data_IF_603170036647
#
_entry.id   IF_603170036647
#
_cell.length_a   1.000
_cell.length_b   1.000
_cell.length_c   1.000
_cell.angle_alpha   90.00
_cell.angle_beta   90.00
_cell.angle_gamma   90.00
#
_symmetry.space_group_name_H-M   'P 1'
#
loop_
_entity.id
_entity.type
_entity.pdbx_description
1 polymer ?
#
# COMPACT_ATOMS: atom_id res chain seq x y z
N UNK A 1 21.46 15.56 49.26
CA UNK A 1 21.43 16.18 47.20
C UNK A 1 22.04 15.01 47.22
N UNK A 2 21.03 14.00 46.20
CA UNK A 2 21.96 13.26 44.92
C UNK A 2 20.53 12.25 44.62
N UNK A 3 19.46 12.69 44.63
CA UNK A 3 18.34 11.74 43.90
C UNK A 3 17.23 12.74 43.11
N UNK A 4 17.30 13.86 42.64
CA UNK A 4 16.73 14.47 41.87
C UNK A 4 17.13 14.44 39.95
N UNK A 5 17.47 13.40 39.91
CA UNK A 5 18.03 12.85 38.53
C UNK A 5 17.88 11.38 38.42
N UNK A 6 16.26 11.52 38.60
CA UNK A 6 15.73 9.93 37.75
C UNK A 6 14.32 10.30 36.95
N UNK A 7 14.35 11.47 37.10
CA UNK A 7 12.73 12.05 36.85
C UNK A 7 12.50 12.54 35.21
N UNK A 8 13.78 12.48 34.33
CA UNK A 8 13.49 12.84 32.97
C UNK A 8 14.11 12.20 32.35
N UNK A 9 14.04 10.33 32.21
CA UNK A 9 14.32 9.57 31.04
C UNK A 9 13.47 8.23 31.45
N UNK A 10 12.01 8.94 30.45
CA UNK A 10 10.86 7.75 30.51
C UNK A 10 9.67 8.35 30.05
N UNK A 11 9.88 9.38 29.26
CA UNK A 11 8.71 10.12 28.18
C UNK A 11 9.97 9.97 26.87
N UNK A 12 9.35 9.59 25.84
CA UNK A 12 9.93 9.15 24.29
C UNK A 12 10.60 8.30 23.74
N UNK A 13 10.37 7.06 23.70
CA UNK A 13 10.35 5.83 23.13
C UNK A 13 9.10 5.34 23.03
N UNK A 14 7.75 5.89 21.56
CA UNK A 14 7.94 4.98 20.48
C UNK A 14 6.85 6.11 20.01
N UNK A 15 7.30 6.62 19.40
CA UNK A 15 6.75 7.37 18.57
C UNK A 15 7.39 7.61 17.18
N UNK A 16 7.22 6.81 16.67
CA UNK A 16 8.08 6.32 15.41
C UNK A 16 7.41 5.87 14.37
N UNK A 17 6.88 6.47 13.58
CA UNK A 17 6.18 5.76 12.46
C UNK A 17 4.84 6.53 12.41
N UNK A 18 4.73 8.07 12.00
CA UNK A 18 3.36 8.53 11.18
C UNK A 18 3.36 9.17 10.40
N UNK A 19 4.14 9.35 9.77
CA UNK A 19 4.68 10.37 9.23
C UNK A 19 4.23 10.13 7.19
N UNK A 20 3.62 9.51 6.98
CA UNK A 20 2.88 8.69 5.56
C UNK A 20 1.34 8.44 5.80
N UNK A 21 0.48 9.39 5.96
CA UNK A 21 -0.74 9.80 6.12
C UNK A 21 -1.42 10.95 5.39
N UNK A 22 -0.71 11.45 4.25
CA UNK A 22 -1.44 12.86 3.36
C UNK A 22 -1.07 12.74 2.26
N UNK A 23 -1.51 10.98 1.22
CA UNK A 23 -0.99 11.20 -0.23
C UNK A 23 -2.60 11.39 -0.64
N UNK A 24 -3.59 11.12 -0.05
CA UNK A 24 -5.11 11.17 -0.85
C UNK A 24 -5.36 12.66 -1.06
N UNK A 25 -4.96 13.62 -0.90
CA UNK A 25 -5.40 14.92 -0.88
C UNK A 25 -5.88 15.78 -3.01
N UNK A 26 -5.39 14.73 -3.37
CA UNK A 26 -5.53 14.93 -5.03
C UNK A 26 -4.71 14.68 -6.08
N UNK A 27 -3.50 13.88 -5.43
CA UNK A 27 -2.23 13.05 -6.60
C UNK A 27 -2.73 11.81 -6.43
N UNK A 28 -3.95 11.27 -7.74
CA UNK A 28 -4.26 10.13 -7.85
C UNK A 28 -2.93 9.06 -8.97
N UNK A 29 -3.01 7.94 -8.56
CA UNK A 29 -1.89 7.00 -9.17
C UNK A 29 -0.32 7.23 -9.01
N UNK A 30 0.02 7.60 -8.05
CA UNK A 30 1.51 7.86 -7.42
C UNK A 30 2.00 6.24 -7.10
N UNK A 31 2.92 5.77 -7.25
CA UNK A 31 3.24 4.51 -7.21
C UNK A 31 4.54 4.76 -6.27
N UNK A 32 4.88 4.76 -5.01
CA UNK A 32 5.75 4.93 -3.95
C UNK A 32 6.90 3.64 -4.07
N UNK A 33 8.16 4.23 -4.61
CA UNK A 33 9.26 2.46 -4.19
C UNK A 33 10.17 2.79 -3.06
N UNK A 34 9.18 1.58 -2.50
CA UNK A 34 10.42 1.52 -1.12
C UNK A 34 11.59 0.43 -1.08
N UNK A 35 11.92 -0.36 -2.31
CA UNK A 35 12.79 -1.30 -2.44
C UNK A 35 13.90 -0.93 -2.65
N UNK A 36 14.98 -1.41 -2.25
CA UNK A 36 16.46 -1.92 -2.40
C UNK A 36 17.29 -2.96 -2.99
N UNK A 37 16.99 -4.16 -2.83
CA UNK A 37 17.56 -4.98 -3.75
C UNK A 37 17.42 -4.95 -5.30
N UNK A 38 17.89 -5.99 -5.95
CA UNK A 38 17.87 -6.02 -7.58
C UNK A 38 16.68 -7.02 -7.56
N UNK A 39 16.16 -8.06 -6.78
CA UNK A 39 14.79 -8.38 -6.75
C UNK A 39 13.26 -7.91 -6.78
N UNK A 40 14.02 -7.12 -5.56
CA UNK A 40 12.88 -6.16 -5.11
C UNK A 40 12.32 -4.62 -6.31
N UNK A 41 13.39 -4.28 -7.12
CA UNK A 41 13.32 -3.21 -8.20
C UNK A 41 13.12 -3.81 -8.97
N UNK A 42 13.36 -5.30 -9.23
CA UNK A 42 12.42 -5.66 -10.61
C UNK A 42 11.04 -6.09 -10.77
N UNK A 43 10.96 -6.37 -9.18
CA UNK A 43 9.40 -6.43 -8.65
C UNK A 43 8.85 -5.42 -9.06
N UNK A 44 8.98 -3.86 -8.30
CA UNK A 44 8.11 -3.10 -8.80
C UNK A 44 8.32 -2.30 -9.79
N UNK A 45 8.99 -2.82 -10.88
CA UNK A 45 9.27 -2.59 -12.65
C UNK A 45 7.80 -3.04 -12.69
N UNK A 46 7.98 -4.09 -13.00
CA UNK A 46 7.31 -4.85 -13.42
C UNK A 46 5.61 -5.41 -13.02
N UNK A 47 5.31 -4.66 -11.91
CA UNK A 47 4.30 -4.20 -11.20
C UNK A 47 3.91 -3.03 -11.52
N UNK A 48 4.53 -1.89 -11.65
CA UNK A 48 4.06 -0.54 -11.77
C UNK A 48 4.03 -0.66 -13.47
N UNK A 49 4.09 -2.02 -14.61
CA UNK A 49 3.97 -1.90 -15.71
C UNK A 49 2.64 -2.45 -15.78
N UNK A 50 2.49 -3.87 -14.87
CA UNK A 50 1.10 -4.58 -15.13
C UNK A 50 -0.06 -3.50 -14.56
N UNK A 51 0.24 -2.77 -13.61
CA UNK A 51 -0.99 -1.82 -12.84
C UNK A 51 -1.06 -0.60 -13.91
N UNK A 52 -0.31 0.03 -14.50
CA UNK A 52 -0.75 1.17 -15.57
C UNK A 52 -1.79 0.58 -16.25
N UNK A 53 -2.22 -0.47 -16.64
CA UNK A 53 -3.01 -1.10 -17.55
C UNK A 53 -4.55 -1.01 -16.31
N UNK A 54 -4.48 -0.80 -14.94
CA UNK A 54 -5.63 -0.38 -14.50
C UNK A 54 -5.54 0.98 -14.12
N UNK A 55 -4.80 1.57 -14.09
CA UNK A 55 -4.46 3.20 -13.57
C UNK A 55 -5.68 3.83 -13.48
N UNK A 56 -5.98 4.01 -15.03
CA UNK A 56 -7.29 4.68 -15.24
C UNK A 56 -8.75 4.11 -14.99
N UNK A 57 -8.59 3.36 -14.73
CA UNK A 57 -10.27 2.36 -14.23
C UNK A 57 -10.42 2.52 -12.43
N UNK A 58 -8.78 2.32 -11.95
CA UNK A 58 -8.57 2.04 -11.02
C UNK A 58 -7.76 3.55 -10.13
N UNK A 59 -8.30 4.33 -10.07
CA UNK A 59 -6.82 5.31 -9.46
C UNK A 59 -6.34 4.99 -7.93
N UNK A 60 -5.47 4.90 -7.96
CA UNK A 60 -4.90 4.45 -6.32
C UNK A 60 -3.46 5.35 -6.12
N UNK A 61 -3.36 5.29 -4.73
CA UNK A 61 -1.75 5.47 -4.36
C UNK A 61 -1.50 4.52 -3.85
N UNK A 62 -0.19 3.62 -4.32
CA UNK A 62 0.37 2.54 -3.34
C UNK A 62 1.76 2.60 -3.62
N UNK A 63 2.31 2.07 -2.42
CA UNK A 63 3.74 2.16 -1.58
C UNK A 63 4.41 0.26 -1.38
N UNK A 64 5.12 0.45 -2.38
CA UNK A 64 5.82 -1.06 -2.78
C UNK A 64 6.89 -0.94 -1.60
N UNK A 65 6.72 -2.13 -0.67
CA UNK A 65 8.01 -2.01 -0.19
C UNK A 65 9.08 -3.26 0.23
N UNK A 66 9.65 -3.14 0.76
CA UNK A 66 10.93 -4.46 0.48
C UNK A 66 11.56 -4.53 2.44
N UNK A 67 11.54 -5.66 2.30
CA UNK A 67 12.38 -6.16 3.72
C UNK A 67 13.30 -7.14 3.26
N UNK A 68 14.44 -6.66 3.04
CA UNK A 68 15.62 -7.91 2.61
C UNK A 68 16.28 -8.70 3.84
N UNK A 69 16.10 -10.01 3.51
CA UNK A 69 16.23 -11.34 4.17
C UNK A 69 17.36 -12.46 3.37
N UNK A 70 18.29 -12.98 4.66
CA UNK A 70 19.13 -13.92 4.11
C UNK A 70 18.47 -15.31 3.81
N UNK A 71 17.14 -15.33 4.87
CA UNK A 71 16.61 -16.58 5.26
C UNK A 71 15.36 -17.16 3.70
N UNK A 72 14.52 -15.89 3.60
CA UNK A 72 13.28 -15.86 2.62
C UNK A 72 13.58 -15.48 1.75
N UNK A 73 14.93 -14.35 0.84
CA UNK A 73 15.01 -13.64 0.25
C UNK A 73 14.51 -11.98 0.41
N UNK A 74 13.80 -11.69 -0.62
CA UNK A 74 13.29 -10.59 -0.51
C UNK A 74 11.65 -10.23 -0.07
N UNK A 75 11.16 -10.08 1.03
CA UNK A 75 10.34 -9.97 1.36
C UNK A 75 9.19 -8.20 0.96
N UNK A 76 8.07 -8.62 0.23
CA UNK A 76 7.42 -7.25 -0.06
C UNK A 76 6.24 -7.40 0.04
N UNK A 77 5.63 -6.16 0.05
CA UNK A 77 4.29 -5.61 0.20
C UNK A 77 3.92 -4.64 -0.08
N UNK A 78 2.52 -4.68 -0.60
CA UNK A 78 1.84 -3.52 -1.38
C UNK A 78 0.66 -2.97 -0.49
N UNK A 79 1.04 -1.03 0.24
CA UNK A 79 0.45 -0.37 0.64
C UNK A 79 -0.78 0.37 0.10
N UNK A 80 -2.08 0.09 0.73
CA UNK A 80 -2.94 1.40 0.01
C UNK A 80 -3.87 1.80 1.39
N UNK A 81 -3.77 3.26 1.60
CA UNK A 81 -4.14 3.86 2.24
C UNK A 81 -3.54 3.63 3.84
N UNK A 82 -2.19 2.94 4.07
CA UNK A 82 -1.82 2.67 5.27
C UNK A 82 -2.15 1.14 5.56
N UNK A 83 -3.03 0.29 4.71
CA UNK A 83 -3.28 -0.81 4.70
C UNK A 83 -2.37 -1.90 3.78
N UNK A 84 -1.56 -2.81 4.19
CA UNK A 84 -1.43 -3.52 3.28
C UNK A 84 -2.56 -4.12 2.74
N UNK A 85 -2.01 -4.65 1.43
CA UNK A 85 -3.16 -5.10 0.54
C UNK A 85 -2.42 -6.63 0.21
N UNK A 86 -1.08 -7.02 -0.04
CA UNK A 86 -0.52 -8.10 -0.57
C UNK A 86 0.71 -8.53 0.54
N UNK A 87 0.92 -9.83 0.19
CA UNK A 87 2.60 -10.18 0.58
C UNK A 87 3.26 -11.29 0.02
N UNK A 88 4.16 -10.47 -0.41
CA UNK A 88 5.35 -11.85 -1.60
C UNK A 88 6.53 -12.53 -0.82
N UNK A 89 7.28 -12.99 -1.08
CA UNK A 89 8.43 -13.65 -0.89
C UNK A 89 9.08 -13.71 -2.16
N UNK A 90 10.09 -13.11 -2.40
CA UNK A 90 10.67 -13.38 -3.57
C UNK A 90 12.14 -13.95 -3.74
N UNK A 91 12.07 -15.05 -4.26
CA UNK A 91 13.55 -15.80 -4.45
C UNK A 91 14.41 -15.63 -5.83
N UNK A 92 15.60 -15.77 -6.23
CA UNK A 92 16.43 -15.74 -6.62
C UNK A 92 15.57 -15.72 -8.73
N UNK A 93 14.37 -16.12 -9.06
CA UNK A 93 14.03 -16.68 -10.07
C UNK A 93 13.67 -15.50 -10.76
N UNK A 94 13.60 -14.67 -11.71
CA UNK A 94 13.66 -13.61 -12.36
C UNK A 94 11.97 -13.96 -13.17
N UNK A 95 12.06 -15.17 -13.94
CA UNK A 95 10.62 -15.58 -14.56
C UNK A 95 9.37 -15.44 -13.44
N UNK A 96 9.50 -15.96 -12.36
CA UNK A 96 8.80 -15.54 -11.15
C UNK A 96 8.11 -14.44 -10.71
N UNK A 97 9.28 -13.68 -10.97
CA UNK A 97 9.17 -12.02 -10.71
C UNK A 97 7.98 -11.18 -11.31
N UNK A 98 7.92 -11.93 -12.70
CA UNK A 98 7.03 -11.11 -13.37
C UNK A 98 5.40 -11.72 -13.40
N UNK A 99 5.35 -13.07 -13.28
CA UNK A 99 4.10 -13.65 -12.87
C UNK A 99 3.53 -13.23 -11.81
N UNK A 100 4.37 -13.35 -10.29
CA UNK A 100 3.82 -12.42 -9.07
C UNK A 100 3.50 -11.26 -9.28
N UNK A 101 4.42 -10.33 -9.99
CA UNK A 101 3.96 -8.94 -9.68
C UNK A 101 2.77 -8.81 -10.74
N UNK A 102 2.61 -9.51 -11.77
CA UNK A 102 1.15 -9.64 -12.84
C UNK A 102 0.15 -9.65 -11.68
N UNK A 103 0.07 -10.97 -11.08
CA UNK A 103 -1.13 -11.70 -9.82
C UNK A 103 -0.86 -10.36 -9.05
N UNK A 104 0.08 -9.97 -8.34
CA UNK A 104 -0.24 -8.77 -7.51
C UNK A 104 -1.18 -7.63 -7.80
N UNK A 105 -1.07 -7.52 -9.12
CA UNK A 105 -1.66 -6.52 -10.00
C UNK A 105 -3.08 -6.46 -9.89
N UNK A 106 -3.24 -7.84 -10.64
CA UNK A 106 -4.55 -8.15 -10.88
C UNK A 106 -5.40 -8.22 -9.61
N UNK A 107 -4.98 -8.80 -8.38
CA UNK A 107 -5.50 -9.09 -7.32
C UNK A 107 -6.34 -7.72 -6.45
N UNK A 108 -5.15 -6.77 -7.00
CA UNK A 108 -5.39 -5.72 -6.07
C UNK A 108 -6.52 -4.64 -6.72
N UNK A 109 -6.21 -4.30 -8.31
CA UNK A 109 -7.27 -4.22 -8.65
C UNK A 109 -8.63 -4.78 -8.37
N UNK A 110 -8.76 -5.77 -8.43
CA UNK A 110 -9.92 -6.48 -8.50
C UNK A 110 -10.77 -6.17 -7.41
N UNK A 111 -9.63 -6.17 -6.32
CA UNK A 111 -9.74 -5.52 -4.60
C UNK A 111 -10.09 -4.26 -3.87
N UNK A 112 -9.87 -3.50 -5.71
CA UNK A 112 -10.20 -2.00 -4.75
C UNK A 112 -11.24 -2.16 -5.89
N UNK A 113 -11.49 -2.14 -6.88
CA UNK A 113 -12.92 -2.23 -7.85
C UNK A 113 -13.95 -2.45 -7.19
N UNK A 114 -13.75 -3.73 -6.15
CA UNK A 114 -14.86 -4.43 -5.53
C UNK A 114 -15.32 -3.20 -4.26
N UNK A 115 -14.12 -2.49 -3.64
CA UNK A 115 -14.21 -1.50 -2.57
C UNK A 115 -15.20 -0.63 -3.44
N UNK A 116 -15.16 -0.06 -4.52
CA UNK A 116 -15.39 1.27 -4.62
C UNK A 116 -16.92 0.83 -5.24
N UNK A 117 -17.30 -0.43 -5.83
CA UNK A 117 -18.32 -0.45 -5.92
C UNK A 117 -19.31 -1.08 -4.89
N UNK A 118 -19.16 -1.42 -3.69
CA UNK A 118 -19.75 -1.35 -1.96
C UNK A 118 -19.89 -0.05 -1.75
N UNK A 119 -19.05 1.47 -2.24
CA UNK A 119 -18.99 2.91 -1.07
C UNK A 119 -20.03 3.19 -1.99
N UNK A 120 -20.46 3.44 -3.28
CA UNK A 120 -21.52 4.00 -4.41
C UNK A 120 -22.60 2.95 -4.15
N UNK A 121 -22.50 2.28 -3.22
CA UNK A 121 -24.37 1.26 -3.61
C UNK A 121 -24.72 1.87 -1.82
N UNK A 122 -23.99 2.29 -1.07
CA UNK A 122 -23.93 2.75 0.24
C UNK A 122 -24.75 4.21 0.53
N UNK A 123 -24.16 5.02 -0.87
CA UNK A 123 -24.32 6.37 -0.93
C UNK A 123 -25.31 7.02 -1.40
N UNK A 124 -26.08 6.02 -2.59
CA UNK A 124 -27.31 6.09 -3.01
C UNK A 124 -28.76 6.18 -2.38
N UNK A 125 -28.68 5.56 -0.96
CA UNK A 125 -30.10 5.98 0.03
C UNK A 125 -30.69 6.99 -0.08
N UNK A 126 -29.85 8.07 0.08
CA UNK A 126 -30.70 9.51 0.87
C UNK A 126 -30.69 10.81 -0.53
N UNK A 127 -32.01 10.59 -1.23
CA UNK A 127 -32.75 11.52 -1.37
C UNK A 127 -33.57 11.14 -2.51
N UNK A 128 -34.92 10.52 -2.02
CA UNK A 128 -35.84 10.12 -2.50
C UNK A 128 -37.37 10.26 -1.24
N UNK A 129 -37.24 11.21 -0.71
CA UNK A 129 -38.92 11.37 0.00
C UNK A 129 -38.78 13.32 0.94
N UNK A 130 -38.95 13.82 -0.44
CA UNK A 130 -39.75 15.19 -0.42
C UNK A 130 -39.76 15.26 -2.10
N UNK A 131 -41.08 15.48 -2.57
CA UNK A 131 -42.23 16.60 -2.02
C UNK A 131 -42.80 15.95 -2.64
N UNK A 132 -44.55 15.42 -2.08
CA UNK A 132 -45.71 15.49 -2.64
C UNK A 132 -46.71 16.04 -1.75
N UNK A 133 -46.66 17.43 -1.73
CA UNK A 133 -48.47 18.23 -1.31
C UNK A 133 -48.30 19.39 -1.78
#
# INVERSE_FOLDING_TARGET
MSHLCRLILLFCSLAVGQAFGAFDDGLDGLIVNQTMTRFGQDFYSQFVKHWNEYQMVVPANLVVHERPSARWGSQIWIEYRQRMLEYHRIGASTRAIDEIAQRAATNIFNLLLQERSSTIGNGGELEQDDHIY
#
